data_IF_789815089859
#
_entry.id   IF_789815089859
#
_cell.length_a   1.000
_cell.length_b   1.000
_cell.length_c   1.000
_cell.angle_alpha   90.00
_cell.angle_beta   90.00
_cell.angle_gamma   90.00
#
_symmetry.space_group_name_H-M   'P 1'
#
loop_
_entity.id
_entity.type
_entity.pdbx_description
1 polymer ?
#
# COMPACT_ATOMS: atom_id res chain seq x y z
N UNK A 1 12.50 -56.28 11.04
CA UNK A 1 13.00 -55.26 11.96
C UNK A 1 12.71 -54.10 10.60
N UNK A 2 11.65 -53.51 11.17
CA UNK A 2 11.38 -52.21 10.59
C UNK A 2 11.90 -50.82 11.27
N UNK A 3 12.62 -50.27 10.56
CA UNK A 3 13.42 -48.91 11.53
C UNK A 3 12.38 -47.92 10.86
N UNK A 4 11.68 -47.46 12.27
CA UNK A 4 11.06 -46.67 12.12
C UNK A 4 11.75 -45.48 11.63
N UNK A 5 11.63 -44.65 10.93
CA UNK A 5 12.41 -43.49 10.54
C UNK A 5 11.59 -42.29 10.95
N UNK A 6 11.55 -41.82 12.32
CA UNK A 6 11.19 -40.55 12.60
C UNK A 6 11.54 -39.42 11.95
N UNK A 7 11.04 -38.65 11.24
CA UNK A 7 11.73 -37.28 10.51
C UNK A 7 11.41 -36.69 11.20
N UNK A 8 12.60 -36.08 11.92
CA UNK A 8 12.14 -34.74 12.93
C UNK A 8 11.64 -33.71 12.08
N UNK A 9 10.69 -33.15 12.28
CA UNK A 9 10.46 -32.16 11.58
C UNK A 9 11.60 -30.97 11.91
N UNK A 10 12.30 -30.29 10.36
CA UNK A 10 13.21 -29.53 11.22
C UNK A 10 12.70 -28.22 12.07
N UNK A 11 13.36 -28.34 13.41
CA UNK A 11 12.87 -27.24 14.14
C UNK A 11 13.55 -26.00 13.88
N UNK A 12 13.09 -24.89 13.34
CA UNK A 12 13.37 -23.74 12.79
C UNK A 12 13.15 -23.07 13.98
N UNK A 13 14.79 -22.22 14.04
CA UNK A 13 14.64 -21.07 14.77
C UNK A 13 13.93 -19.87 14.61
N UNK A 14 13.48 -18.88 15.73
CA UNK A 14 12.34 -17.80 15.44
C UNK A 14 13.33 -16.94 14.91
N UNK A 15 14.89 -16.55 15.45
CA UNK A 15 16.02 -15.98 15.08
C UNK A 15 16.43 -15.78 13.89
N UNK A 16 16.45 -17.00 13.37
CA UNK A 16 16.87 -17.44 12.19
C UNK A 16 16.32 -16.32 10.76
N UNK A 17 17.09 -15.70 10.02
CA UNK A 17 16.25 -15.06 8.75
C UNK A 17 15.94 -16.06 7.68
N UNK A 18 14.59 -15.73 7.63
CA UNK A 18 13.45 -16.58 6.55
C UNK A 18 14.45 -16.75 5.39
N UNK A 19 14.62 -18.15 4.50
CA UNK A 19 15.01 -18.16 3.29
C UNK A 19 14.12 -19.08 2.31
N UNK A 20 14.49 -19.50 1.24
CA UNK A 20 13.90 -20.13 0.38
C UNK A 20 13.25 -21.92 1.14
N UNK A 21 13.74 -22.36 1.84
CA UNK A 21 13.84 -23.45 2.23
C UNK A 21 12.88 -23.61 3.45
N UNK A 22 13.09 -22.46 4.14
CA UNK A 22 11.47 -22.45 4.71
C UNK A 22 9.88 -22.59 3.97
N UNK A 23 10.03 -22.20 3.14
CA UNK A 23 9.01 -22.66 1.97
C UNK A 23 8.89 -24.04 0.97
N UNK A 24 7.41 -24.57 1.08
CA UNK A 24 7.18 -25.94 0.21
C UNK A 24 6.52 -25.29 -0.88
N UNK A 25 6.52 -25.16 -2.56
CA UNK A 25 6.23 -25.04 -3.61
C UNK A 25 5.30 -25.44 -4.01
N UNK A 26 4.08 -25.03 -4.09
CA UNK A 26 2.97 -26.07 -4.52
C UNK A 26 2.14 -25.89 -5.65
N UNK A 27 2.28 -25.06 -6.26
CA UNK A 27 1.67 -24.46 -7.94
C UNK A 27 2.13 -23.09 -8.31
N UNK A 28 2.67 -22.68 -9.77
CA UNK A 28 2.41 -21.75 -10.29
C UNK A 28 0.86 -21.07 -10.62
N UNK A 29 0.82 -19.70 -10.60
CA UNK A 29 -0.18 -19.27 -10.58
C UNK A 29 -0.14 -17.89 -11.52
N UNK A 30 1.47 -17.63 -11.47
CA UNK A 30 1.20 -16.56 -12.67
C UNK A 30 2.40 -15.72 -13.26
N UNK A 31 2.39 -15.33 -14.25
CA UNK A 31 3.95 -14.77 -14.67
C UNK A 31 4.44 -13.02 -14.35
N UNK A 32 4.73 -12.70 -14.03
CA UNK A 32 5.35 -11.01 -13.76
C UNK A 32 6.04 -10.74 -14.56
N UNK A 33 6.48 -9.45 -14.93
CA UNK A 33 7.15 -8.80 -15.57
C UNK A 33 8.94 -9.16 -15.72
N UNK A 34 9.10 -9.95 -14.50
CA UNK A 34 10.32 -10.04 -14.50
C UNK A 34 10.33 -11.10 -14.07
N UNK A 35 9.86 -12.07 -13.20
CA UNK A 35 9.65 -13.46 -12.66
C UNK A 35 8.16 -14.54 -12.47
N UNK A 36 7.90 -15.39 -12.08
CA UNK A 36 6.64 -16.11 -11.82
C UNK A 36 6.22 -15.61 -10.17
N UNK A 37 5.14 -16.20 -10.03
CA UNK A 37 4.20 -16.41 -8.79
C UNK A 37 3.70 -17.66 -8.72
N UNK A 38 4.55 -18.08 -7.56
CA UNK A 38 3.44 -19.48 -7.49
C UNK A 38 3.50 -18.95 -5.60
N UNK A 39 1.91 -20.16 -5.38
CA UNK A 39 1.61 -20.48 -4.46
C UNK A 39 2.47 -21.37 -3.38
N UNK A 40 2.97 -20.81 -2.11
CA UNK A 40 4.21 -21.64 -1.58
C UNK A 40 3.33 -22.19 0.02
N UNK A 41 3.66 -22.96 0.59
CA UNK A 41 3.14 -22.69 2.34
C UNK A 41 4.24 -22.71 3.20
N UNK A 42 4.60 -22.17 4.14
CA UNK A 42 5.69 -22.24 5.26
C UNK A 42 5.22 -23.23 5.78
N UNK A 43 6.57 -24.19 5.96
CA UNK A 43 6.87 -25.18 6.52
C UNK A 43 6.38 -25.31 7.91
N UNK A 44 7.06 -24.39 8.56
CA UNK A 44 6.80 -24.54 9.99
C UNK A 44 5.20 -24.43 10.32
N UNK A 45 4.37 -22.89 10.11
CA UNK A 45 3.18 -21.89 10.57
C UNK A 45 2.00 -23.15 9.21
N UNK A 46 2.21 -23.84 8.72
CA UNK A 46 1.39 -24.29 7.40
C UNK A 46 0.71 -23.27 6.46
N UNK A 47 1.33 -22.04 6.97
CA UNK A 47 0.42 -20.68 6.11
C UNK A 47 0.50 -20.29 4.94
N UNK A 48 -0.59 -20.26 4.23
CA UNK A 48 -0.48 -20.45 2.37
C UNK A 48 -0.26 -18.97 2.37
N UNK A 49 0.84 -18.16 1.06
CA UNK A 49 1.17 -16.94 0.65
C UNK A 49 1.31 -17.39 -0.90
N UNK A 50 1.19 -16.61 -1.62
CA UNK A 50 1.97 -16.17 -3.10
C UNK A 50 3.48 -15.66 -2.97
N UNK A 51 4.19 -16.39 -3.64
CA UNK A 51 5.39 -15.99 -3.49
C UNK A 51 6.09 -15.71 -5.01
N UNK A 52 6.27 -14.64 -5.61
CA UNK A 52 6.71 -13.74 -6.37
C UNK A 52 8.40 -13.69 -6.42
N UNK A 53 9.03 -14.43 -8.01
CA UNK A 53 10.26 -14.43 -7.71
C UNK A 53 11.25 -14.15 -8.90
N UNK A 54 12.26 -13.34 -8.94
CA UNK A 54 12.73 -12.57 -9.81
C UNK A 54 14.40 -13.31 -9.75
N UNK A 55 14.95 -13.35 -11.27
CA UNK A 55 16.16 -13.32 -11.44
C UNK A 55 16.65 -12.61 -11.62
N UNK A 56 18.00 -12.34 -10.85
CA UNK A 56 18.75 -11.46 -10.48
C UNK A 56 19.41 -11.00 -11.80
N UNK A 57 19.87 -11.58 -12.35
CA UNK A 57 20.63 -11.76 -13.85
C UNK A 57 19.76 -10.79 -15.00
N UNK A 58 18.40 -11.52 -15.04
CA UNK A 58 17.39 -11.18 -16.17
C UNK A 58 16.81 -9.68 -15.73
N UNK A 59 16.70 -9.26 -14.49
CA UNK A 59 16.44 -7.83 -13.78
C UNK A 59 17.77 -6.91 -14.46
N UNK A 60 19.00 -7.46 -14.04
CA UNK A 60 20.00 -6.65 -14.91
C UNK A 60 20.03 -5.96 -16.35
N UNK A 61 19.50 -7.32 -17.22
CA UNK A 61 19.98 -7.40 -18.27
C UNK A 61 19.00 -6.81 -18.67
N UNK A 62 17.62 -6.08 -17.97
CA UNK A 62 16.55 -5.40 -18.40
C UNK A 62 16.59 -3.74 -17.58
N UNK A 63 17.28 -3.66 -16.83
CA UNK A 63 17.57 -2.31 -16.12
C UNK A 63 16.03 -2.12 -15.02
N UNK A 64 15.96 -3.28 -14.51
CA UNK A 64 14.73 -3.51 -14.03
C UNK A 64 15.23 -3.65 -12.17
N UNK A 65 16.35 -3.24 -11.79
CA UNK A 65 16.63 -3.88 -10.68
C UNK A 65 16.31 -3.01 -9.50
N UNK A 66 16.42 -1.33 -10.18
CA UNK A 66 16.09 -0.31 -9.32
C UNK A 66 13.91 -0.64 -9.47
N UNK A 67 13.46 -0.80 -9.97
CA UNK A 67 12.63 -0.66 -9.65
C UNK A 67 11.85 -1.99 -8.75
N UNK A 68 12.00 -3.03 -9.27
CA UNK A 68 12.11 -3.82 -7.47
C UNK A 68 12.61 -3.69 -6.41
N UNK A 69 13.37 -3.00 -6.54
CA UNK A 69 14.04 -2.19 -4.59
C UNK A 69 13.21 -1.63 -4.26
N UNK A 70 12.35 -0.06 -5.67
CA UNK A 70 11.29 0.58 -5.06
C UNK A 70 10.48 0.05 -4.45
N UNK A 71 9.89 -1.27 -5.53
CA UNK A 71 8.60 -1.72 -5.19
C UNK A 71 8.89 -2.45 -3.33
N UNK A 72 9.57 -3.29 -3.34
CA UNK A 72 10.32 -3.69 -2.13
C UNK A 72 10.13 -2.61 -1.24
N UNK A 73 10.60 -1.42 -1.45
CA UNK A 73 10.79 -0.41 -0.37
C UNK A 73 9.67 0.07 0.31
N UNK A 74 8.52 0.35 -0.47
CA UNK A 74 7.04 0.98 -0.08
C UNK A 74 6.08 -0.09 -0.22
N UNK A 75 6.28 -1.61 -0.36
CA UNK A 75 5.50 -2.68 0.27
C UNK A 75 5.68 -3.03 1.57
N UNK A 76 7.12 -2.89 2.08
CA UNK A 76 7.80 -2.78 3.48
C UNK A 76 6.58 -1.94 4.90
N UNK A 77 6.67 -0.60 4.09
CA UNK A 77 5.96 0.32 5.26
C UNK A 77 4.38 0.50 5.17
N UNK A 78 4.04 -0.44 4.16
CA UNK A 78 2.53 -1.29 4.15
C UNK A 78 1.70 -1.77 4.27
N UNK A 79 0.94 -1.95 5.05
CA UNK A 79 0.23 -3.01 6.07
C UNK A 79 -1.55 -2.46 6.32
N UNK A 80 -2.40 -2.43 4.83
CA UNK A 80 -4.11 -2.34 4.82
C UNK A 80 -5.10 -3.95 4.37
N UNK A 81 -6.02 -3.66 4.73
CA UNK A 81 -6.94 -4.60 4.34
C UNK A 81 -7.28 -4.92 2.72
N UNK A 82 -7.26 -3.73 2.10
CA UNK A 82 -7.43 -3.43 0.81
C UNK A 82 -5.64 -3.75 0.28
N UNK A 83 -4.95 -3.99 0.65
CA UNK A 83 -3.69 -3.87 -0.01
C UNK A 83 -3.54 -5.34 -0.09
N UNK A 84 -2.32 -5.93 -1.01
CA UNK A 84 -1.51 -7.12 -0.82
C UNK A 84 -0.40 -6.67 0.25
N UNK A 85 -0.40 -7.51 0.99
CA UNK A 85 0.65 -6.97 1.77
C UNK A 85 1.77 -7.49 1.80
N UNK A 86 3.35 -7.21 1.78
CA UNK A 86 4.25 -8.07 1.60
C UNK A 86 4.49 -9.05 3.17
N UNK A 87 4.79 -9.81 3.33
CA UNK A 87 5.29 -10.95 4.73
C UNK A 87 6.63 -11.28 4.69
N UNK A 88 7.56 -11.40 3.36
CA UNK A 88 9.23 -11.56 3.74
C UNK A 88 9.70 -10.99 2.24
N UNK A 89 10.63 -10.82 2.91
CA UNK A 89 11.44 -10.73 1.37
C UNK A 89 13.19 -11.21 2.03
N UNK A 90 13.52 -11.96 0.80
CA UNK A 90 15.29 -12.52 1.21
C UNK A 90 15.43 -12.83 -0.97
N UNK A 91 17.00 -13.54 -0.47
CA UNK A 91 17.50 -13.71 -1.96
C UNK A 91 18.14 -14.99 -1.76
N UNK A 92 18.68 -15.50 -2.43
CA UNK A 92 20.06 -16.52 -3.03
C UNK A 92 21.11 -16.07 -3.77
N UNK A 93 21.89 -17.39 -4.46
CA UNK A 93 22.56 -16.42 -5.41
C UNK A 93 21.81 -16.40 -6.52
N UNK A 94 20.90 -16.69 -7.18
CA UNK A 94 20.36 -16.47 -8.62
C UNK A 94 19.38 -15.19 -8.50
N UNK A 95 18.27 -15.77 -7.37
CA UNK A 95 16.57 -15.03 -7.56
C UNK A 95 16.97 -14.00 -6.32
N UNK A 96 15.54 -13.33 -6.16
CA UNK A 96 15.11 -12.21 -5.75
C UNK A 96 13.91 -12.80 -5.00
N UNK A 97 13.20 -12.67 -3.85
CA UNK A 97 11.86 -13.40 -3.49
C UNK A 97 10.93 -12.12 -2.68
N UNK A 98 10.04 -12.33 -2.83
CA UNK A 98 9.05 -11.32 -2.24
C UNK A 98 7.63 -12.11 -1.95
N UNK A 99 7.41 -12.88 -0.47
CA UNK A 99 6.26 -13.23 0.34
C UNK A 99 5.49 -12.23 0.32
N UNK A 100 4.19 -12.40 -0.32
CA UNK A 100 3.12 -11.63 0.11
C UNK A 100 1.73 -12.37 -0.29
N UNK A 101 0.52 -11.59 0.19
CA UNK A 101 -0.75 -12.28 0.75
C UNK A 101 -1.42 -13.10 -0.14
N UNK A 102 -1.81 -14.61 -0.10
CA UNK A 102 -2.02 -15.39 -1.40
C UNK A 102 -3.68 -14.85 -1.36
N UNK A 103 -4.29 -14.63 -2.81
CA UNK A 103 -5.82 -14.41 -2.67
C UNK A 103 -5.83 -15.20 -4.29
N UNK A 104 -6.78 -15.74 -4.09
CA UNK A 104 -7.27 -16.83 -5.09
C UNK A 104 -8.78 -16.57 -5.41
N UNK A 105 -9.07 -15.34 -5.17
CA UNK A 105 -10.39 -15.18 -6.46
C UNK A 105 -10.00 -14.60 -7.50
N UNK A 106 -8.74 -14.08 -7.85
CA UNK A 106 -8.36 -13.96 -9.45
C UNK A 106 -8.07 -12.36 -9.21
N UNK A 107 -7.45 -12.00 -10.27
CA UNK A 107 -7.93 -10.40 -11.07
C UNK A 107 -9.17 -10.11 -11.23
N UNK A 108 -9.14 -8.81 -11.08
CA UNK A 108 -10.87 -8.34 -12.10
C UNK A 108 -10.63 -7.91 -13.45
N UNK A 109 -9.43 -8.11 -14.21
CA UNK A 109 -9.85 -8.18 -15.50
C UNK A 109 -9.56 -9.93 -15.91
N UNK A 110 -8.93 -10.72 -15.32
CA UNK A 110 -9.71 -12.09 -15.63
C UNK A 110 -11.13 -12.12 -15.72
N UNK A 111 -12.10 -11.83 -14.47
CA UNK A 111 -13.26 -11.67 -14.41
C UNK A 111 -14.08 -11.27 -15.37
N UNK A 112 -13.54 -9.97 -15.78
CA UNK A 112 -13.96 -9.56 -17.55
C UNK A 112 -13.86 -10.08 -18.55
N UNK A 113 -12.70 -10.79 -18.43
CA UNK A 113 -12.61 -11.46 -19.97
C UNK A 113 -13.53 -12.86 -19.61
N UNK A 114 -13.75 -13.17 -18.69
CA UNK A 114 -14.99 -14.73 -18.54
C UNK A 114 -16.77 -13.74 -18.60
N UNK A 115 -16.58 -12.38 -19.19
CA UNK A 115 -17.73 -11.86 -19.70
C UNK A 115 -18.56 -11.67 -18.12
N UNK A 116 -17.93 -11.36 -16.95
CA UNK A 116 -18.80 -11.11 -15.74
C UNK A 116 -18.62 -9.95 -15.90
N UNK A 117 -20.23 -9.65 -15.91
CA UNK A 117 -20.88 -7.98 -15.52
C UNK A 117 -21.00 -7.95 -13.69
N UNK A 118 -20.04 -7.25 -13.39
CA UNK A 118 -20.34 -6.67 -12.18
C UNK A 118 -21.95 -5.68 -12.37
N UNK A 119 -23.08 -6.24 -10.74
CA UNK A 119 -23.81 -5.37 -10.65
C UNK A 119 -23.47 -4.28 -9.65
N UNK A 120 -24.29 -3.20 -9.97
CA UNK A 120 -23.73 -1.87 -9.57
C UNK A 120 -23.79 -1.83 -8.03
N UNK A 121 -24.88 -2.82 -7.20
CA UNK A 121 -24.49 -3.16 -5.93
C UNK A 121 -23.40 -3.14 -5.49
N UNK A 122 -22.38 -3.98 -5.98
CA UNK A 122 -21.16 -4.69 -6.09
C UNK A 122 -19.66 -3.76 -6.33
N UNK A 123 -20.02 -3.07 -7.37
CA UNK A 123 -19.09 -1.81 -8.01
C UNK A 123 -19.22 -0.72 -6.67
N UNK A 124 -20.17 -0.48 -6.08
CA UNK A 124 -20.27 0.37 -4.85
C UNK A 124 -19.50 -0.29 -3.91
N UNK A 125 -19.46 -1.52 -3.42
CA UNK A 125 -18.47 -1.88 -2.39
C UNK A 125 -17.33 -1.10 -3.15
N UNK A 126 -16.87 -2.16 -3.83
CA UNK A 126 -15.56 -2.47 -4.68
C UNK A 126 -14.76 -0.55 -4.67
N UNK A 127 -15.93 0.48 -5.02
CA UNK A 127 -15.44 1.55 -5.21
C UNK A 127 -15.10 1.91 -3.53
N UNK A 128 -16.11 2.20 -2.42
CA UNK A 128 -16.20 2.14 -1.14
C UNK A 128 -14.49 1.71 -0.50
N UNK A 129 -14.06 -0.11 -1.13
CA UNK A 129 -12.64 -0.77 -0.44
C UNK A 129 -11.66 0.18 -0.90
N UNK A 130 -11.79 0.09 -2.47
CA UNK A 130 -10.47 1.14 -3.14
C UNK A 130 -10.16 2.28 -2.47
N UNK A 131 -10.82 2.93 -2.25
CA UNK A 131 -11.23 4.44 -1.46
C UNK A 131 -10.17 4.34 -0.50
N UNK A 132 -10.74 3.17 0.37
CA UNK A 132 -10.40 3.39 1.51
C UNK A 132 -8.32 2.72 1.31
N UNK A 133 -8.65 1.99 0.76
CA UNK A 133 -6.79 1.76 -0.47
C UNK A 133 -6.02 3.09 -0.10
N UNK A 134 -6.89 3.73 -1.37
CA UNK A 134 -6.22 5.17 -1.55
C UNK A 134 -5.77 6.30 -0.58
N UNK A 135 -7.09 6.27 0.04
CA UNK A 135 -6.97 7.22 1.13
C UNK A 135 -5.47 6.51 2.43
N UNK A 136 -5.13 5.29 2.38
CA UNK A 136 -4.46 4.65 3.31
C UNK A 136 -3.01 5.53 2.36
N UNK A 137 -3.16 5.01 1.17
CA UNK A 137 -1.62 5.16 0.42
C UNK A 137 -1.10 6.89 0.54
N UNK A 138 -2.37 7.41 0.21
CA UNK A 138 -2.31 9.04 0.22
C UNK A 138 -2.10 9.44 1.67
N UNK A 139 -2.13 8.99 2.80
CA UNK A 139 -1.34 8.86 4.10
C UNK A 139 0.14 8.48 4.65
N UNK A 140 0.17 7.81 3.76
CA UNK A 140 1.59 6.83 3.26
C UNK A 140 2.48 7.81 2.32
N UNK A 141 1.99 9.10 1.89
CA UNK A 141 2.74 10.03 0.67
C UNK A 141 3.34 8.89 -0.45
N UNK A 142 2.20 7.88 -1.19
CA UNK A 142 2.07 7.00 -1.95
C UNK A 142 1.07 7.30 -2.93
N UNK A 143 1.88 7.52 -4.18
CA UNK A 143 1.24 7.55 -5.19
C UNK A 143 1.08 6.24 -6.22
N UNK A 144 0.17 5.32 -6.66
CA UNK A 144 0.27 4.34 -6.89
C UNK A 144 0.24 3.93 -8.45
N UNK A 145 -0.50 4.82 -9.18
CA UNK A 145 0.05 5.32 -10.91
C UNK A 145 -0.82 4.56 -11.88
N UNK A 146 -1.16 3.01 -11.37
CA UNK A 146 -1.11 1.90 -11.99
C UNK A 146 -2.67 0.86 -11.35
N UNK A 147 -3.63 1.84 -11.35
CA UNK A 147 -5.08 1.53 -10.56
C UNK A 147 -5.86 0.96 -12.39
N UNK A 148 -6.13 -0.45 -12.14
CA UNK A 148 -6.72 -0.83 -12.98
C UNK A 148 -7.43 -2.68 -12.66
N UNK A 149 -8.04 -3.05 -13.16
CA UNK A 149 -8.69 -4.10 -13.17
C UNK A 149 -7.44 -5.45 -13.24
N UNK A 150 -6.35 -5.71 -13.95
CA UNK A 150 -4.97 -6.26 -14.04
C UNK A 150 -4.54 -6.28 -12.23
N UNK A 151 -4.74 -4.97 -11.78
CA UNK A 151 -3.86 -4.58 -10.46
C UNK A 151 -5.15 -4.77 -9.02
N UNK A 152 -5.83 -5.34 -9.17
CA UNK A 152 -7.10 -5.21 -8.33
C UNK A 152 -7.67 -6.66 -8.02
N UNK A 153 -7.04 -7.35 -6.93
CA UNK A 153 -7.24 -9.02 -6.84
C UNK A 153 -8.02 -9.23 -6.03
N UNK A 154 -9.08 -10.39 -6.24
CA UNK A 154 -9.73 -10.27 -5.17
C UNK A 154 -9.69 -11.82 -3.88
N UNK A 155 -10.45 -11.85 -2.91
CA UNK A 155 -9.51 -12.85 -1.87
C UNK A 155 -10.97 -13.46 -1.93
N UNK A 156 -10.98 -14.76 -1.67
CA UNK A 156 -12.17 -15.80 -1.56
C UNK A 156 -13.54 -15.15 -1.39
N UNK A 157 -13.48 -14.15 -0.72
CA UNK A 157 -14.57 -13.79 0.22
C UNK A 157 -15.24 -12.87 -0.92
N UNK A 158 -14.78 -12.20 -2.03
CA UNK A 158 -14.57 -11.10 -3.01
C UNK A 158 -14.34 -10.01 -2.81
N UNK A 159 -13.56 -9.67 -1.93
CA UNK A 159 -12.91 -8.40 -1.25
C UNK A 159 -11.93 -8.18 -2.00
N UNK A 160 -11.56 -6.21 -2.63
CA UNK A 160 -10.59 -6.00 -3.74
C UNK A 160 -9.34 -6.27 -2.49
N UNK A 161 -7.94 -6.46 -3.60
CA UNK A 161 -7.06 -5.79 -2.76
C UNK A 161 -5.90 -5.34 -4.01
N UNK A 162 -5.62 -4.22 -3.52
CA UNK A 162 -4.44 -3.51 -5.13
C UNK A 162 -3.23 -4.14 -4.62
N UNK A 163 -2.51 -4.28 -5.25
CA UNK A 163 -1.21 -5.25 -5.91
C UNK A 163 -0.19 -4.35 -7.15
N UNK A 164 0.71 -4.69 -7.33
CA UNK A 164 1.37 -4.43 -8.38
C UNK A 164 2.42 -2.95 -7.86
N UNK A 165 3.05 -2.62 -7.23
CA UNK A 165 3.58 -1.34 -6.46
C UNK A 165 5.12 -0.95 -7.48
N UNK A 166 5.16 -1.36 -8.74
CA UNK A 166 6.55 -1.65 -9.01
C UNK A 166 6.91 -0.04 -9.91
N UNK A 167 5.79 0.66 -10.49
CA UNK A 167 5.74 2.02 -10.25
C UNK A 167 5.20 2.88 -9.53
N UNK A 168 5.00 2.82 -8.66
CA UNK A 168 4.22 3.38 -7.49
C UNK A 168 5.39 4.72 -7.13
N UNK A 169 5.12 5.49 -6.75
CA UNK A 169 5.83 6.62 -5.84
C UNK A 169 5.49 7.53 -4.86
N UNK A 170 6.61 7.45 -3.97
CA UNK A 170 6.50 8.40 -2.68
C UNK A 170 6.83 9.91 -3.23
N UNK A 171 5.53 10.78 -2.61
CA UNK A 171 5.56 12.59 -2.93
C UNK A 171 6.73 12.96 -1.91
N UNK A 172 7.81 13.51 -2.17
CA UNK A 172 8.14 14.52 -1.16
C UNK A 172 7.68 15.97 -1.31
N UNK A 173 7.86 16.40 -0.43
CA UNK A 173 7.68 18.68 -0.47
C UNK A 173 8.33 19.04 -1.11
N UNK A 174 9.59 18.34 -1.55
CA UNK A 174 10.24 19.44 -2.84
C UNK A 174 10.85 18.63 -3.63
N UNK A 175 9.74 17.64 -4.45
CA UNK A 175 9.92 17.11 -5.56
C UNK A 175 8.09 16.63 -6.21
N UNK A 176 7.93 17.41 -7.27
CA UNK A 176 7.03 17.28 -8.19
C UNK A 176 7.15 16.00 -8.98
N UNK A 177 6.14 15.30 -8.37
CA UNK A 177 6.33 14.27 -9.61
C UNK A 177 5.90 14.65 -10.85
N UNK A 178 6.27 14.41 -12.01
CA UNK A 178 6.05 15.36 -13.40
C UNK A 178 6.33 13.76 -14.17
N UNK A 179 6.61 12.61 -13.96
CA UNK A 179 6.86 11.58 -15.27
C UNK A 179 5.55 10.49 -15.53
N UNK A 180 5.78 10.76 -16.68
CA UNK A 180 4.47 10.43 -17.22
C UNK A 180 4.80 8.26 -17.21
N UNK A 181 3.83 8.20 -16.36
CA UNK A 181 4.11 6.23 -15.62
C UNK A 181 2.75 5.46 -15.16
N UNK A 182 2.45 4.22 -16.08
CA UNK A 182 1.10 4.20 -16.25
C UNK A 182 0.85 3.29 -17.76
N UNK A 183 -0.37 2.85 -17.15
CA UNK A 183 -1.18 1.88 -18.25
C UNK A 183 -2.25 3.04 -18.78
N UNK A 184 -1.87 3.79 -20.29
CA UNK A 184 -2.16 4.95 -20.95
C UNK A 184 -3.89 5.18 -20.91
N UNK A 185 -4.66 3.60 -20.94
CA UNK A 185 -6.24 3.40 -20.79
C UNK A 185 -7.02 4.26 -19.74
N UNK A 186 -5.93 3.90 -18.40
CA UNK A 186 -6.88 4.58 -17.12
C UNK A 186 -5.59 5.76 -16.53
N UNK A 187 -5.00 6.44 -17.40
CA UNK A 187 -4.23 7.85 -16.65
C UNK A 187 -5.01 8.79 -16.56
N UNK A 188 -4.60 9.43 -15.93
CA UNK A 188 -5.62 10.66 -16.05
C UNK A 188 -4.79 11.96 -16.56
N UNK A 189 -5.71 13.19 -17.21
CA UNK A 189 -5.61 13.64 -18.23
C UNK A 189 -4.06 14.74 -17.45
N UNK A 190 -4.06 15.08 -16.46
CA UNK A 190 -2.81 15.95 -15.92
C UNK A 190 -1.57 14.88 -15.66
N UNK A 191 -1.54 13.99 -15.87
CA UNK A 191 -0.42 13.21 -16.00
C UNK A 191 0.10 13.30 -17.41
N UNK A 192 -0.60 13.98 -18.72
CA UNK A 192 0.12 13.74 -19.78
C UNK A 192 0.34 15.23 -20.18
N UNK A 193 0.07 16.21 -19.10
CA UNK A 193 0.46 17.41 -18.70
C UNK A 193 1.73 18.25 -18.00
N UNK A 194 1.92 16.73 -16.80
CA UNK A 194 2.97 16.97 -15.75
C UNK A 194 3.95 17.84 -16.14
N UNK A 195 5.00 19.01 -15.85
CA UNK A 195 5.87 19.56 -15.98
C UNK A 195 6.84 19.51 -14.82
N UNK A 196 8.09 19.40 -14.18
CA UNK A 196 9.55 19.84 -13.59
C UNK A 196 8.45 20.70 -12.68
N UNK A 197 8.06 22.00 -13.13
CA UNK A 197 7.34 22.39 -12.04
C UNK A 197 5.53 22.56 -11.46
N UNK A 198 4.93 21.76 -12.48
CA UNK A 198 3.57 21.76 -12.06
C UNK A 198 3.56 19.99 -12.42
N UNK A 199 3.58 19.47 -11.54
CA UNK A 199 3.47 18.12 -11.37
C UNK A 199 2.11 17.73 -10.90
N UNK A 200 1.52 16.32 -10.80
CA UNK A 200 -0.03 16.05 -10.67
C UNK A 200 0.08 15.11 -9.31
N UNK A 201 -0.98 14.88 -8.47
CA UNK A 201 -0.94 14.46 -7.10
C UNK A 201 -1.66 13.33 -6.93
N UNK A 202 -2.19 12.91 -6.01
CA UNK A 202 -3.25 11.19 -5.68
C UNK A 202 -4.31 11.26 -6.13
N UNK A 203 -4.93 12.14 -6.79
CA UNK A 203 -6.20 12.57 -7.44
C UNK A 203 -6.05 12.04 -9.07
N UNK A 204 -4.76 11.57 -9.57
CA UNK A 204 -4.53 10.67 -10.63
C UNK A 204 -5.11 8.73 -10.38
N UNK A 205 -4.79 8.59 -9.25
CA UNK A 205 -5.16 7.29 -8.82
C UNK A 205 -6.90 6.87 -9.04
N UNK A 206 -7.35 8.03 -8.38
CA UNK A 206 -9.15 8.57 -8.09
C UNK A 206 -9.52 8.45 -9.44
N UNK A 207 -8.67 9.00 -10.12
CA UNK A 207 -9.29 9.16 -11.94
C UNK A 207 -9.29 7.15 -12.30
N UNK A 208 -8.25 7.06 -11.89
CA UNK A 208 -8.09 5.26 -12.35
C UNK A 208 -9.18 4.57 -11.96
N UNK A 209 -9.52 4.86 -10.52
CA UNK A 209 -10.68 4.29 -9.65
C UNK A 209 -12.17 4.14 -10.90
N UNK A 210 -12.16 5.53 -10.72
CA UNK A 210 -13.57 5.94 -11.77
C UNK A 210 -13.43 4.96 -13.18
N UNK A 211 -12.11 4.95 -14.19
CA UNK A 211 -12.24 4.71 -14.99
C UNK A 211 -12.51 2.80 -14.93
N UNK A 212 -11.76 2.19 -13.43
CA UNK A 212 -11.91 0.88 -13.89
C UNK A 212 -13.23 0.54 -13.36
N UNK A 213 -13.97 1.28 -12.33
CA UNK A 213 -15.29 1.52 -11.87
C UNK A 213 -16.35 1.23 -12.94
N UNK A 214 -16.51 2.07 -13.57
CA UNK A 214 -16.90 1.98 -14.67
C UNK A 214 -16.66 0.91 -16.16
N UNK A 215 -15.70 0.47 -16.06
CA UNK A 215 -15.12 -0.73 -16.84
C UNK A 215 -15.43 -2.29 -16.29
N UNK A 216 -16.29 -2.34 -14.74
CA UNK A 216 -16.65 -3.54 -14.56
C UNK A 216 -18.13 -3.70 -13.89
N UNK A 217 -19.03 -1.98 -14.88
CA UNK A 217 -19.69 -2.12 -14.79
C UNK A 217 -20.35 -2.70 -16.07
N UNK A 218 -19.81 -1.64 -17.44
CA UNK A 218 -20.28 -1.51 -18.58
C UNK A 218 -19.01 -3.17 -19.47
N UNK A 219 -18.52 -3.16 -19.23
CA UNK A 219 -17.32 -4.46 -19.71
C UNK A 219 -16.61 -3.92 -20.53
N UNK A 220 -16.25 -2.41 -20.80
CA UNK A 220 -15.46 -1.83 -21.44
C UNK A 220 -14.88 -0.55 -21.29
N UNK A 221 -13.99 -0.17 -20.92
CA UNK A 221 -13.70 1.36 -20.70
C UNK A 221 -14.87 3.00 -21.47
N UNK A 222 -15.11 3.64 -20.69
CA UNK A 222 -15.28 5.02 -21.08
C UNK A 222 -14.77 5.54 -22.24
N UNK A 223 -13.37 5.67 -22.58
CA UNK A 223 -12.58 5.81 -23.54
C UNK A 223 -12.13 5.32 -24.31
N UNK A 224 -12.02 5.54 -25.65
CA UNK A 224 -11.22 4.19 -26.59
C UNK A 224 -9.57 4.78 -26.87
N UNK A 225 -8.96 4.67 -26.04
CA UNK A 225 -7.53 4.99 -25.57
C UNK A 225 -6.75 3.23 -26.20
N UNK A 226 -5.95 3.76 -26.88
CA UNK A 226 -4.39 2.14 -27.16
C UNK A 226 -3.18 2.83 -26.87
N UNK A 227 -2.28 2.03 -26.54
CA UNK A 227 -0.85 1.97 -26.28
C UNK A 227 -0.13 2.57 -27.41
N UNK A 228 -0.52 2.85 -28.56
CA UNK A 228 0.37 3.62 -29.09
C UNK A 228 -0.35 5.36 -29.31
N UNK A 229 -1.27 5.00 -29.11
CA UNK A 229 -1.69 6.96 -29.32
C UNK A 229 -0.68 7.85 -28.24
N UNK A 230 -0.51 9.30 -28.79
CA UNK A 230 0.11 10.00 -28.38
C UNK A 230 -0.50 10.62 -27.51
N UNK A 231 0.38 11.50 -26.44
CA UNK A 231 0.18 12.00 -25.07
C UNK A 231 -1.10 12.95 -25.81
N UNK A 232 -1.03 14.50 -26.66
CA UNK A 232 -2.06 15.23 -27.51
C UNK A 232 -2.88 14.39 -28.17
N UNK A 233 -2.74 12.89 -28.90
CA UNK A 233 -4.47 12.52 -29.11
C UNK A 233 -5.31 11.83 -28.09
N UNK A 234 -4.47 11.45 -26.83
CA UNK A 234 -5.42 11.09 -25.19
C UNK A 234 -5.79 12.58 -24.88
N UNK A 235 -5.08 13.63 -24.86
CA UNK A 235 -6.09 14.70 -24.35
C UNK A 235 -7.23 15.21 -25.58
N UNK A 236 -6.60 15.00 -26.78
CA UNK A 236 -8.36 15.19 -27.75
C UNK A 236 -9.12 14.32 -27.17
N UNK A 237 -8.98 13.31 -26.97
CA UNK A 237 -9.89 12.23 -26.75
C UNK A 237 -10.54 12.21 -25.50
N UNK A 238 -9.97 13.15 -24.24
CA UNK A 238 -10.40 13.55 -22.89
C UNK A 238 -11.45 14.65 -23.28
N UNK A 239 -10.93 15.17 -24.06
CA UNK A 239 -11.66 16.48 -24.58
C UNK A 239 -13.18 16.61 -25.61
N UNK A 240 -13.16 15.78 -25.96
CA UNK A 240 -14.34 15.49 -27.24
C UNK A 240 -14.75 13.99 -27.37
N UNK A 241 -15.08 13.23 -26.78
CA UNK A 241 -15.28 11.73 -26.42
C UNK A 241 -16.76 12.37 -25.54
N UNK A 242 -17.75 11.33 -25.90
CA UNK A 242 -19.06 11.50 -24.69
C UNK A 242 -18.74 10.35 -24.23
N UNK A 243 -18.82 10.22 -23.17
CA UNK A 243 -18.63 9.21 -22.47
C UNK A 243 -20.60 8.43 -22.10
N UNK A 244 -20.69 7.69 -22.79
CA UNK A 244 -21.98 6.97 -22.81
C UNK A 244 -22.91 6.10 -21.54
N UNK A 245 -23.19 6.44 -20.77
CA UNK A 245 -24.03 5.73 -19.99
C UNK A 245 -25.43 4.95 -20.16
N UNK A 246 -25.42 3.63 -19.54
CA UNK A 246 -26.58 2.97 -20.05
C UNK A 246 -27.70 3.40 -19.15
N UNK A 247 -28.69 3.36 -20.05
CA UNK A 247 -30.04 3.66 -19.05
C UNK A 247 -30.48 2.92 -17.82
N UNK A 248 -29.64 1.68 -17.83
CA UNK A 248 -29.74 0.96 -16.77
C UNK A 248 -29.21 1.19 -16.04
N UNK A 249 -28.51 2.05 -15.20
CA UNK A 249 -27.19 2.63 -14.11
C UNK A 249 -28.26 3.46 -13.64
N UNK A 250 -28.34 3.34 -12.20
CA UNK A 250 -28.89 4.32 -11.44
C UNK A 250 -28.00 6.11 -11.57
N UNK A 251 -29.03 7.29 -11.26
CA UNK A 251 -28.54 8.21 -11.76
C UNK A 251 -27.35 8.92 -10.55
N UNK A 252 -27.53 7.88 -9.43
CA UNK A 252 -26.37 8.33 -8.46
C UNK A 252 -25.10 7.74 -9.02
N UNK A 253 -25.00 6.37 -9.38
CA UNK A 253 -24.13 5.41 -9.70
C UNK A 253 -23.29 6.45 -10.80
N UNK A 254 -24.12 6.72 -11.71
CA UNK A 254 -23.78 7.59 -12.90
C UNK A 254 -23.08 9.30 -12.09
N UNK A 255 -23.34 9.79 -11.19
CA UNK A 255 -23.15 10.78 -10.85
C UNK A 255 -21.78 10.65 -10.31
N UNK A 256 -21.65 9.44 -8.99
CA UNK A 256 -20.43 9.13 -8.41
C UNK A 256 -19.47 8.82 -9.65
N UNK A 257 -19.66 8.07 -10.76
CA UNK A 257 -18.39 7.97 -11.72
C UNK A 257 -17.94 9.29 -12.10
N UNK A 258 -18.98 10.42 -12.74
CA UNK A 258 -18.76 11.58 -13.25
C UNK A 258 -17.69 11.92 -12.07
N UNK A 259 -18.15 12.03 -10.96
CA UNK A 259 -17.09 12.96 -10.24
C UNK A 259 -15.64 12.21 -9.88
N UNK A 260 -15.77 11.22 -9.90
CA UNK A 260 -14.39 10.49 -10.18
C UNK A 260 -13.17 10.89 -11.43
N UNK A 261 -14.35 10.39 -12.58
CA UNK A 261 -13.59 11.03 -13.89
C UNK A 261 -13.72 12.24 -14.04
N UNK A 262 -13.82 13.15 -13.37
CA UNK A 262 -13.49 14.54 -13.74
C UNK A 262 -12.50 15.02 -14.23
N UNK A 263 -12.13 15.61 -15.52
CA UNK A 263 -10.85 16.24 -16.16
C UNK A 263 -10.26 16.85 -15.24
N UNK A 264 -10.85 18.21 -14.82
CA UNK A 264 -10.65 19.15 -13.74
C UNK A 264 -10.14 18.47 -12.34
N UNK A 265 -8.96 18.41 -12.16
CA UNK A 265 -8.22 17.15 -11.37
C UNK A 265 -8.60 18.05 -9.72
N UNK A 266 -8.64 18.99 -9.82
CA UNK A 266 -9.42 20.05 -8.43
C UNK A 266 -10.93 20.09 -7.97
N UNK A 267 -11.84 19.84 -8.99
CA UNK A 267 -13.08 19.37 -9.31
C UNK A 267 -13.12 17.95 -9.16
N UNK A 268 -12.16 17.11 -8.89
CA UNK A 268 -12.39 15.40 -8.80
C UNK A 268 -12.50 14.83 -7.24
N UNK A 269 -13.13 13.75 -7.45
CA UNK A 269 -12.97 13.36 -5.82
C UNK A 269 -11.49 12.84 -5.87
N UNK A 270 -10.74 13.12 -5.00
CA UNK A 270 -9.29 12.79 -4.68
C UNK A 270 -9.18 12.35 -3.15
N UNK A 271 -9.78 12.41 -2.52
CA UNK A 271 -9.50 12.20 -1.24
C UNK A 271 -11.04 11.17 -0.40
N UNK A 272 -11.19 10.68 0.57
CA UNK A 272 -12.01 9.83 1.03
C UNK A 272 -13.49 10.20 1.51
N UNK A 273 -13.10 11.70 1.96
CA UNK A 273 -14.27 12.24 2.94
C UNK A 273 -15.48 12.98 1.71
N UNK A 274 -14.64 13.21 0.36
CA UNK A 274 -15.35 13.29 -0.52
C UNK A 274 -16.46 12.09 -0.76
N UNK A 275 -16.20 10.94 -0.81
CA UNK A 275 -16.48 9.87 -0.85
C UNK A 275 -17.65 9.55 -0.21
N UNK A 276 -17.09 9.45 1.19
CA UNK A 276 -17.91 9.41 2.73
C UNK A 276 -19.20 9.98 2.65
N UNK A 277 -18.92 11.52 2.65
CA UNK A 277 -19.96 12.10 2.53
C UNK A 277 -20.64 12.86 1.44
N UNK A 278 -20.85 11.79 0.17
CA UNK A 278 -21.66 11.82 -1.08
C UNK A 278 -23.04 11.12 -0.31
N UNK A 279 -24.39 11.57 -0.84
CA UNK A 279 -25.19 11.17 -0.43
C UNK A 279 -25.66 9.54 -1.02
N UNK A 280 -25.27 9.16 -2.30
CA UNK A 280 -25.30 8.02 -2.71
C UNK A 280 -24.20 6.95 -1.91
N UNK A 281 -23.54 7.28 -0.91
CA UNK A 281 -23.19 6.65 0.24
C UNK A 281 -23.11 6.65 1.34
N UNK A 282 -24.05 7.42 1.68
CA UNK A 282 -24.56 7.86 3.10
C UNK A 282 -24.66 7.05 4.02
N UNK A 283 -25.45 5.42 3.18
CA UNK A 283 -26.05 4.50 4.02
C UNK A 283 -24.84 3.36 4.48
N UNK A 284 -23.16 3.35 3.84
CA UNK A 284 -22.58 2.76 4.00
C UNK A 284 -21.63 3.01 5.16
N UNK A 285 -21.60 1.82 6.56
CA UNK A 285 -20.99 1.46 7.36
C UNK A 285 -19.58 1.20 7.03
N UNK A 286 -18.60 2.08 6.56
CA UNK A 286 -16.93 2.73 7.09
C UNK A 286 -16.05 2.06 7.83
N UNK A 287 -16.54 1.71 8.76
CA UNK A 287 -15.63 0.52 9.57
C UNK A 287 -16.01 -1.07 9.36
N UNK A 288 -17.15 -1.31 9.27
CA UNK A 288 -18.16 -3.05 8.23
C UNK A 288 -17.09 -3.00 7.09
N UNK A 289 -16.92 -1.71 6.26
CA UNK A 289 -16.33 -1.95 5.25
C UNK A 289 -14.89 -2.38 5.20
N UNK A 290 -14.53 -1.58 6.04
CA UNK A 290 -12.89 -2.17 6.44
C UNK A 290 -12.30 -2.89 7.19
N UNK A 291 -13.44 -3.38 7.86
CA UNK A 291 -13.35 -4.75 8.88
C UNK A 291 -14.05 -6.16 8.09
N UNK A 292 -14.59 -5.56 6.35
CA UNK A 292 -14.79 -6.82 5.51
C UNK A 292 -15.93 -7.51 6.06
N UNK A 293 -16.78 -6.61 6.64
CA UNK A 293 -18.17 -7.59 7.37
C UNK A 293 -19.31 -7.24 6.33
N UNK A 294 -19.17 -6.31 5.90
CA UNK A 294 -20.16 -6.11 4.39
C UNK A 294 -20.10 -7.40 2.93
N UNK A 295 -20.91 -8.00 3.23
CA UNK A 295 -20.89 -8.74 1.27
C UNK A 295 -20.86 -7.81 0.49
N UNK A 296 -19.46 -8.07 -0.80
CA UNK A 296 -19.53 -7.36 -1.50
C UNK A 296 -20.63 -8.00 -2.67
N UNK A 297 -21.43 -9.23 -2.94
CA UNK A 297 -22.04 -9.48 -3.56
C UNK A 297 -21.82 -10.54 -4.60
N UNK A 298 -20.67 -10.19 -4.98
CA UNK A 298 -19.56 -11.11 -5.98
C UNK A 298 -18.69 -12.13 -4.86
N UNK A 299 -18.75 -13.69 -5.75
CA UNK A 299 -17.87 -14.56 -5.01
C UNK A 299 -17.37 -15.39 -6.10
N UNK A 300 -16.24 -14.94 -6.13
CA UNK A 300 -14.94 -15.94 -7.33
C UNK A 300 -15.40 -17.17 -7.13
N UNK A 301 -15.28 -18.38 -8.16
CA UNK A 301 -15.21 -19.79 -8.07
C UNK A 301 -14.38 -20.12 -7.88
N UNK A 302 -14.88 -21.09 -6.21
CA UNK A 302 -13.75 -21.57 -4.85
C UNK A 302 -13.09 -23.02 -5.97
N UNK A 303 -14.28 -23.70 -7.01
CA UNK A 303 -13.83 -24.92 -7.43
C UNK A 303 -12.43 -24.43 -8.17
N UNK A 304 -12.50 -23.34 -8.67
CA UNK A 304 -11.00 -23.07 -9.67
C UNK A 304 -9.91 -21.49 -9.04
N UNK A 305 -9.01 -21.74 -9.76
CA UNK A 305 -7.69 -21.07 -9.26
C UNK A 305 -8.11 -19.38 -9.60
N UNK A 306 -9.46 -19.12 -10.39
CA UNK A 306 -9.25 -17.73 -11.22
C UNK A 306 -8.48 -17.14 -12.03
N UNK A 307 -7.27 -18.18 -12.44
CA UNK A 307 -6.04 -17.24 -13.25
C UNK A 307 -6.22 -18.35 -14.63
N UNK A 308 -5.37 -17.59 -15.57
CA UNK A 308 -4.99 -18.75 -16.47
C UNK A 308 -4.33 -19.59 -16.39
N UNK A 309 -4.73 -20.92 -16.93
CA UNK A 309 -4.23 -22.42 -16.56
C UNK A 309 -2.50 -22.03 -16.94
N UNK A 310 -2.54 -21.74 -18.71
CA UNK A 310 -1.35 -21.55 -19.28
C UNK A 310 -0.32 -21.18 -18.68
N UNK A 311 0.20 -20.72 -17.40
CA UNK A 311 1.20 -20.30 -16.58
C UNK A 311 1.71 -21.46 -16.14
N UNK A 312 0.99 -22.39 -15.67
CA UNK A 312 1.58 -23.77 -14.61
C UNK A 312 1.64 -24.43 -15.98
N UNK A 313 1.32 -24.88 -17.20
CA UNK A 313 1.79 -25.44 -18.52
C UNK A 313 3.06 -25.05 -19.33
N UNK A 314 3.45 -23.73 -18.61
CA UNK A 314 4.59 -22.89 -18.89
C UNK A 314 5.83 -23.68 -18.14
N UNK A 315 5.71 -23.54 -17.10
CA UNK A 315 6.60 -23.97 -16.35
C UNK A 315 6.88 -25.25 -15.98
N UNK A 316 5.98 -26.19 -16.44
CA UNK A 316 6.08 -27.61 -16.74
C UNK A 316 6.57 -27.96 -18.14
N UNK A 317 6.17 -27.37 -19.06
CA UNK A 317 6.88 -27.61 -20.76
C UNK A 317 7.86 -26.64 -21.25
N UNK A 318 8.13 -25.20 -20.89
CA UNK A 318 8.55 -24.62 -21.68
C UNK A 318 10.24 -24.27 -20.30
N UNK A 319 9.88 -24.72 -19.66
CA UNK A 319 10.56 -23.67 -18.11
C UNK A 319 12.22 -24.47 -18.21
N UNK A 320 13.23 -24.76 -18.84
CA UNK A 320 14.54 -25.01 -18.66
C UNK A 320 14.95 -25.36 -17.26
N UNK A 321 14.63 -24.40 -16.48
CA UNK A 321 14.92 -24.20 -14.80
C UNK A 321 14.28 -23.41 -14.19
N UNK A 322 13.41 -25.21 -13.69
CA UNK A 322 12.19 -24.49 -12.87
C UNK A 322 12.38 -24.76 -11.22
N UNK A 323 11.85 -23.87 -10.61
CA UNK A 323 12.22 -23.53 -9.33
C UNK A 323 11.93 -24.96 -8.41
N UNK A 324 11.52 -25.91 -8.29
CA UNK A 324 11.19 -26.96 -7.79
C UNK A 324 12.85 -27.79 -7.99
N UNK A 325 13.28 -27.48 -8.82
CA UNK A 325 14.81 -28.76 -9.04
C UNK A 325 15.65 -27.41 -8.62
N UNK A 326 15.53 -26.11 -8.14
CA UNK A 326 16.56 -25.54 -8.03
C UNK A 326 17.59 -25.83 -7.23
N UNK A 327 17.44 -25.90 -5.73
CA UNK A 327 18.22 -27.36 -4.83
C UNK A 327 19.48 -27.81 -5.56
N UNK A 328 19.23 -28.56 -6.90
CA UNK A 328 20.06 -29.45 -7.30
C UNK A 328 20.99 -28.78 -8.45
N UNK A 329 20.26 -27.73 -8.81
CA UNK A 329 20.65 -26.84 -9.87
C UNK A 329 22.30 -26.02 -9.11
N UNK A 330 21.47 -25.76 -7.93
CA UNK A 330 22.78 -25.11 -7.73
C UNK A 330 23.80 -25.31 -7.30
N UNK A 331 23.77 -26.72 -6.47
CA UNK A 331 24.58 -27.44 -6.02
C UNK A 331 25.38 -28.16 -7.08
N UNK A 332 25.27 -28.17 -8.22
CA UNK A 332 25.86 -28.35 -9.44
C UNK A 332 26.71 -27.14 -9.86
N UNK A 333 26.26 -25.99 -9.85
CA UNK A 333 26.63 -24.82 -10.64
C UNK A 333 27.88 -24.49 -9.70
N UNK A 334 28.22 -24.89 -8.27
CA UNK A 334 29.31 -24.39 -7.70
C UNK A 334 30.17 -25.60 -8.00
N UNK A 335 30.19 -26.95 -8.91
CA UNK A 335 31.14 -27.44 -9.10
C UNK A 335 31.79 -26.93 -10.57
N UNK A 336 31.34 -26.30 -10.92
CA UNK A 336 31.62 -25.59 -12.58
C UNK A 336 32.01 -24.29 -12.83
N UNK A 337 32.37 -23.89 -11.99
CA UNK A 337 32.18 -22.12 -11.74
C UNK A 337 33.90 -22.18 -12.96
N UNK A 338 33.65 -21.51 -13.91
CA UNK A 338 35.07 -21.31 -14.65
C UNK A 338 34.67 -19.49 -14.53
N UNK A 339 35.85 -18.38 -14.36
CA UNK A 339 35.87 -17.31 -14.35
C UNK A 339 35.95 -16.82 -15.80
N UNK A 340 35.11 -16.12 -16.64
CA UNK A 340 35.09 -15.12 -17.43
C UNK A 340 35.73 -13.65 -17.22
N UNK A 341 36.86 -13.51 -17.57
CA UNK A 341 38.04 -12.27 -17.73
C UNK A 341 37.20 -10.83 -18.93
N UNK A 342 36.29 -11.22 -18.86
CA UNK A 342 35.97 -10.15 -19.95
C UNK A 342 35.00 -9.02 -19.55
N UNK A 343 35.52 -7.28 -19.76
CA UNK A 343 35.06 -6.74 -19.20
C UNK A 343 33.55 -6.83 -18.61
N UNK A 344 33.04 -7.04 -19.39
CA UNK A 344 31.27 -7.18 -19.55
C UNK A 344 31.00 -8.17 -18.31
N UNK A 345 31.52 -9.32 -18.23
CA UNK A 345 31.42 -10.10 -17.25
C UNK A 345 31.89 -9.65 -16.19
N UNK A 346 32.84 -8.28 -15.61
CA UNK A 346 33.71 -8.10 -14.96
C UNK A 346 32.42 -6.99 -14.16
N UNK A 347 31.75 -6.02 -15.35
CA UNK A 347 30.51 -5.35 -15.18
C UNK A 347 29.24 -6.05 -14.37
N UNK A 348 28.61 -6.95 -15.09
CA UNK A 348 27.79 -8.34 -14.48
C UNK A 348 28.07 -8.43 -13.32
N UNK A 349 29.42 -8.91 -12.81
CA UNK A 349 29.39 -9.09 -11.36
C UNK A 349 29.39 -8.41 -10.51
N UNK A 350 29.53 -7.28 -10.78
CA UNK A 350 29.74 -6.19 -9.76
C UNK A 350 28.10 -5.75 -9.40
N UNK A 351 27.48 -5.49 -10.59
CA UNK A 351 25.86 -5.64 -10.72
C UNK A 351 24.66 -6.12 -9.87
N UNK A 352 25.40 -7.71 -10.12
CA UNK A 352 24.95 -8.67 -9.31
C UNK A 352 25.61 -8.82 -7.33
N UNK A 353 26.69 -8.31 -7.40
CA UNK A 353 27.33 -7.79 -5.83
C UNK A 353 26.72 -6.62 -5.31
N UNK A 354 26.22 -5.60 -6.29
CA UNK A 354 25.32 -4.97 -5.69
C UNK A 354 23.79 -5.21 -5.30
N UNK A 355 22.78 -6.12 -5.88
CA UNK A 355 21.83 -6.85 -5.53
C UNK A 355 21.86 -7.28 -4.47
N UNK A 356 23.54 -7.90 -3.94
CA UNK A 356 23.29 -8.85 -3.13
C UNK A 356 23.44 -8.16 -1.97
N UNK A 357 23.88 -7.23 -1.99
CA UNK A 357 24.46 -5.96 -0.73
C UNK A 357 23.22 -5.25 -0.58
N UNK A 358 22.46 -4.74 -1.60
CA UNK A 358 21.44 -3.87 -1.33
C UNK A 358 19.77 -4.02 -1.30
N UNK A 359 20.10 -5.79 -1.55
CA UNK A 359 18.60 -6.27 -1.19
C UNK A 359 18.11 -6.08 0.07
N UNK A 360 16.76 -5.53 0.41
CA UNK A 360 16.38 -5.61 1.49
C UNK A 360 15.73 -6.73 2.23
N UNK A 361 16.26 -7.27 2.96
CA UNK A 361 16.14 -8.67 3.59
C UNK A 361 14.70 -8.07 4.55
N UNK A 362 13.29 -8.71 4.92
CA UNK A 362 12.48 -8.19 5.58
C UNK A 362 11.78 -9.53 5.95
N UNK A 363 10.70 -9.24 7.11
CA UNK A 363 10.21 -10.48 8.00
C UNK A 363 9.20 -9.55 8.82
N UNK A 364 7.65 -9.57 8.18
CA UNK A 364 6.49 -8.79 8.88
C UNK A 364 6.22 -9.47 10.55
N UNK A 365 6.64 -10.09 10.51
CA UNK A 365 6.16 -10.92 11.95
C UNK A 365 7.33 -10.62 13.20
N UNK A 366 8.83 -10.52 12.48
CA UNK A 366 9.34 -10.13 13.37
C UNK A 366 9.15 -8.17 13.90
N UNK A 367 9.08 -7.84 12.35
CA UNK A 367 8.74 -6.54 12.55
C UNK A 367 6.98 -5.44 13.49
N UNK A 368 6.32 -6.56 13.43
CA UNK A 368 5.02 -6.45 14.16
C UNK A 368 5.80 -6.79 15.88
N UNK A 369 6.28 -7.88 16.23
CA UNK A 369 7.21 -8.22 17.36
C UNK A 369 7.52 -7.09 18.15
N UNK A 370 8.44 -6.62 16.86
CA UNK A 370 9.50 -5.10 17.89
C UNK A 370 8.29 -3.91 17.98
N UNK A 371 7.64 -3.76 17.00
CA UNK A 371 6.77 -2.77 17.54
C UNK A 371 5.86 -2.78 18.80
N UNK A 372 5.33 -3.97 18.91
CA UNK A 372 4.83 -4.66 20.01
C UNK A 372 5.87 -4.35 21.24
N UNK A 373 6.31 -4.74 21.16
CA UNK A 373 7.78 -4.75 22.23
C UNK A 373 7.81 -3.26 22.52
N UNK A 374 7.90 -2.23 21.56
CA UNK A 374 8.06 -0.96 22.14
C UNK A 374 6.86 -0.31 22.54
N UNK A 375 5.56 -0.62 22.05
CA UNK A 375 4.62 0.35 22.68
C UNK A 375 4.35 -0.60 24.49
N UNK A 376 4.55 -1.59 24.44
CA UNK A 376 4.92 -2.53 26.14
C UNK A 376 5.43 -1.98 27.00
N UNK A 377 6.92 -1.23 25.92
CA UNK A 377 7.83 -0.61 26.74
C UNK A 377 7.62 1.21 27.21
N UNK A 378 7.24 1.73 26.28
CA UNK A 378 6.29 2.97 26.25
C UNK A 378 5.14 3.05 27.45
N UNK A 379 4.04 2.05 27.49
CA UNK A 379 3.21 1.84 28.31
C UNK A 379 3.48 1.71 29.59
N UNK A 380 5.18 0.92 29.57
CA UNK A 380 5.48 0.60 31.42
C UNK A 380 5.97 1.64 32.34
N UNK A 381 6.79 2.82 30.87
CA UNK A 381 7.43 3.83 31.21
C UNK A 381 6.75 4.97 31.57
N UNK A 382 5.48 5.09 31.13
CA UNK A 382 3.99 5.78 31.47
C UNK A 382 3.52 5.57 32.84
N UNK A 383 3.25 4.49 33.64
CA UNK A 383 3.15 4.33 34.31
C UNK A 383 3.67 3.79 35.30
N UNK A 384 4.92 4.18 35.52
CA UNK A 384 6.44 4.40 36.41
C UNK A 384 6.53 5.87 36.68
N UNK A 385 6.19 6.71 35.65
CA UNK A 385 6.10 8.56 35.54
C UNK A 385 4.96 8.83 36.54
N UNK A 386 3.89 7.49 36.35
CA UNK A 386 2.44 8.25 36.80
C UNK A 386 2.75 7.65 38.42
N UNK A 387 4.03 6.97 38.45
CA UNK A 387 3.63 6.29 40.28
C UNK A 387 4.55 7.63 40.91
N UNK A 388 5.43 8.42 40.42
CA UNK A 388 6.21 9.54 41.20
C UNK A 388 5.85 10.34 41.43
N UNK A 389 4.32 11.03 40.45
CA UNK A 389 3.97 11.86 40.78
C UNK A 389 2.40 11.94 41.70
N UNK A 390 2.78 10.77 42.87
CA UNK A 390 1.48 10.36 44.04
C UNK A 390 2.19 11.23 44.91
N UNK A 391 2.90 11.96 45.56
CA UNK A 391 3.01 12.61 46.23
C UNK A 391 2.84 14.18 46.26
N UNK A 392 1.29 14.38 45.60
CA UNK A 392 0.90 15.88 46.12
C UNK A 392 -0.15 16.07 47.33
N UNK A 393 0.63 16.56 48.46
CA UNK A 393 0.39 16.51 49.68
C UNK A 393 -1.08 17.98 49.76
N UNK A 394 -2.10 17.33 49.59
CA UNK A 394 -3.37 18.15 49.62
C UNK A 394 -3.21 18.63 51.24
N UNK A 395 -2.98 20.04 51.31
CA UNK A 395 -2.93 20.36 52.51
C UNK A 395 -5.00 20.90 52.23
N UNK A 396 -5.97 20.89 53.02
CA UNK A 396 -7.19 21.17 53.43
C UNK A 396 -7.52 22.05 54.32
N UNK A 397 -7.11 23.70 53.61
CA UNK A 397 -7.70 24.42 54.85
C UNK A 397 -9.07 24.49 54.77
N UNK A 398 -9.63 24.27 55.81
CA UNK A 398 -11.26 24.24 56.23
C UNK A 398 -11.12 25.47 56.70
N UNK A 399 -12.02 26.72 55.79
CA UNK A 399 -12.36 27.71 56.48
C UNK A 399 -13.60 28.25 55.56
N UNK A 400 -14.49 28.24 55.88
CA UNK A 400 -16.00 29.00 55.19
C UNK A 400 -16.23 29.48 54.07
N UNK A 401 -17.12 29.05 53.17
CA UNK A 401 -18.04 29.94 52.43
C UNK A 401 -17.60 30.62 51.25
N UNK A 402 -18.27 30.16 49.87
CA UNK A 402 -18.82 30.81 48.67
C UNK A 402 -17.74 31.57 48.01
N UNK A 403 -17.55 30.89 46.99
CA UNK A 403 -16.47 31.08 45.51
C UNK A 403 -15.27 29.62 45.55
N UNK A 404 -16.02 28.56 45.25
CA UNK A 404 -15.14 27.98 44.19
C UNK A 404 -14.00 27.92 43.13
N UNK A 405 -12.77 28.97 43.22
CA UNK A 405 -12.29 29.10 41.79
C UNK A 405 -10.85 28.35 42.19
N UNK A 406 -10.70 27.07 41.57
CA UNK A 406 -9.56 26.17 40.89
C UNK A 406 -8.86 26.48 40.33
N UNK A 407 -7.62 27.24 40.68
CA UNK A 407 -6.71 27.34 39.76
C UNK A 407 -5.13 26.33 39.75
N UNK A 408 -5.15 25.45 38.52
CA UNK A 408 -4.19 24.67 38.15
C UNK A 408 -3.39 25.27 37.56
N UNK A 409 -2.01 25.11 38.18
CA UNK A 409 -0.73 25.61 37.47
C UNK A 409 0.05 24.29 37.04
N UNK A 410 0.15 23.93 35.81
CA UNK A 410 0.96 23.10 35.40
C UNK A 410 2.21 23.83 34.61
N UNK A 411 3.97 23.69 35.75
CA UNK A 411 4.75 23.34 34.84
C UNK A 411 5.80 22.53 34.64
N UNK A 412 5.44 23.04 33.22
CA UNK A 412 7.02 21.93 32.45
C UNK A 412 8.14 22.32 32.67
N UNK A 413 9.23 21.82 33.15
CA UNK A 413 10.31 22.51 32.99
C UNK A 413 11.05 21.33 31.81
N UNK A 414 11.40 21.68 30.50
CA UNK A 414 12.01 21.52 29.87
C UNK A 414 13.05 22.78 29.26
N UNK A 415 14.16 22.27 29.35
CA UNK A 415 15.00 23.03 29.25
C UNK A 415 15.35 23.02 27.57
N UNK A 416 15.20 23.82 26.92
CA UNK A 416 14.66 24.84 25.54
C UNK A 416 13.65 25.02 25.03
N UNK A 417 13.51 26.51 24.72
CA UNK A 417 12.18 27.44 24.88
C UNK A 417 11.00 27.39 25.74
N UNK A 418 11.07 28.49 26.37
CA UNK A 418 9.94 29.09 27.44
C UNK A 418 8.85 29.31 26.87
N UNK A 419 7.77 28.56 26.77
CA UNK A 419 6.07 28.62 26.17
C UNK A 419 5.65 28.44 27.73
N UNK A 420 4.77 29.12 28.24
CA UNK A 420 4.28 29.04 29.53
C UNK A 420 2.54 29.33 29.22
N UNK A 421 1.82 28.25 29.27
CA UNK A 421 0.83 28.41 28.83
C UNK A 421 -0.27 28.13 30.34
N UNK A 422 -1.09 28.73 30.34
CA UNK A 422 -2.04 29.02 31.49
C UNK A 422 -3.19 29.04 31.70
N UNK A 423 -3.66 27.66 31.52
CA UNK A 423 -5.26 27.33 31.67
C UNK A 423 -6.01 27.70 32.94
N UNK A 424 -6.97 28.77 32.27
CA UNK A 424 -7.52 29.44 33.59
C UNK A 424 -9.09 28.45 33.39
N UNK A 425 -9.72 27.85 34.33
CA UNK A 425 -11.15 27.42 33.82
C UNK A 425 -11.98 28.07 34.63
N UNK A 426 -13.03 28.59 33.93
CA UNK A 426 -14.24 29.46 35.09
C UNK A 426 -15.19 28.79 35.07
N UNK A 427 -15.92 28.34 35.91
CA UNK A 427 -17.31 27.34 35.80
C UNK A 427 -18.01 28.94 36.21
N UNK A 428 -18.79 29.16 35.33
CA UNK A 428 -20.45 30.13 35.45
C UNK A 428 -21.38 29.51 35.60
N UNK A 429 -22.26 29.34 36.62
CA UNK A 429 -23.61 28.67 37.05
C UNK A 429 -23.79 29.11 35.69
N UNK A 430 -24.81 28.35 34.88
CA UNK A 430 -25.91 28.42 33.84
C UNK A 430 -25.02 28.37 32.73
N UNK A 431 -25.82 26.68 32.35
CA UNK A 431 -25.48 26.25 30.67
C UNK A 431 -24.17 26.80 30.12
N UNK A 432 -22.88 26.47 29.39
CA UNK A 432 -22.56 26.49 28.67
C UNK A 432 -20.74 26.07 29.32
N UNK A 433 -20.16 25.30 29.14
CA UNK A 433 -18.66 25.39 29.08
C UNK A 433 -17.73 25.58 27.98
N UNK A 434 -17.21 27.00 28.13
CA UNK A 434 -16.25 27.72 27.71
C UNK A 434 -14.70 27.69 28.12
N UNK A 435 -14.28 26.68 27.12
CA UNK A 435 -12.53 26.80 27.24
C UNK A 435 -11.53 27.98 26.84
N UNK A 436 -11.85 28.90 27.37
CA UNK A 436 -10.73 30.13 26.28
C UNK A 436 -8.94 29.34 27.06
N UNK A 437 -8.53 29.60 25.78
CA UNK A 437 -6.81 29.22 25.68
C UNK A 437 -6.37 30.74 25.22
N UNK A 438 -5.72 31.32 26.28
CA UNK A 438 -5.09 32.69 25.79
C UNK A 438 -3.59 32.39 25.47
N UNK A 439 -2.79 32.56 24.47
CA UNK A 439 -1.18 32.57 24.37
C UNK A 439 -0.98 33.89 24.50
N UNK A 440 -0.18 34.12 25.51
CA UNK A 440 0.47 35.41 25.37
C UNK A 440 2.08 35.57 24.64
N UNK A 441 2.04 36.21 24.01
CA UNK A 441 3.90 36.19 23.15
C UNK A 441 4.38 37.38 23.97
N UNK A 442 5.62 37.48 24.80
CA UNK A 442 6.34 38.49 24.70
C UNK A 442 6.79 38.60 23.53
N UNK A 443 6.69 39.85 23.20
CA UNK A 443 7.16 40.69 22.02
C UNK A 443 8.72 41.48 23.07
N UNK A 444 10.02 40.83 22.76
CA UNK A 444 11.15 42.33 22.52
C UNK A 444 11.16 42.73 21.75
N UNK A 445 10.48 44.36 21.81
CA UNK A 445 10.68 45.48 20.83
C UNK A 445 12.10 45.29 21.09
N UNK A 446 13.10 45.62 19.96
CA UNK A 446 14.68 46.08 19.92
C UNK A 446 14.42 47.34 18.78
N UNK A 447 14.70 48.63 19.35
CA UNK A 447 15.07 49.60 19.19
C UNK A 447 16.39 49.83 18.45
N UNK A 448 16.19 49.83 16.90
CA UNK A 448 17.47 50.24 16.46
C UNK A 448 16.88 51.11 14.63
N UNK A 449 17.19 52.38 15.31
CA UNK A 449 17.45 53.30 14.40
C UNK A 449 18.57 53.30 13.52
N UNK A 450 18.93 53.30 12.12
CA UNK A 450 19.23 54.39 11.47
C UNK A 450 20.01 54.05 9.96
N UNK A 451 19.54 54.64 9.06
CA UNK A 451 20.45 55.20 8.35
C UNK A 451 20.62 54.72 6.97
N UNK A 452 20.09 55.10 5.82
CA UNK A 452 20.79 55.71 4.77
C UNK A 452 21.64 54.54 3.36
N UNK A 453 21.23 53.97 2.85
CA UNK A 453 21.61 54.40 1.10
C UNK A 453 20.97 53.62 0.58
#
# INVERSE_FOLDING_TARGET
MGSNISSKSPIYDENEDVTFDHFEILRAIGKGSFGKVCIVQKKDTKKMYAMKYMNKLKCVERNEVRNVFKELQIMQGLEHPFLVNLWYSFQDEEDMFMVVDLLLGGDLRYHLQQDVRFEEATVKIFICELALALDYLQSKNIIHRDIKPDNVLLDEQGHVHVTDFNIATVVTKDTQVANIAGTKPYMAPEMFTATKTAGYSYAVDWWSLGITAYELLRGRRPYHIRSSNSANEILHIYKTANIMYPAAWSQDMISLIKKLVEINAEERFFQLSHVQEYPYLADINWDAVLQKTVPTGFLPNKGKLNCDPTFELEEMILESKPLHKKKKRLAKKEKESNKDESPEACQLQKNLESIQRDFMIFNREKARQEHNKMQDNLTVTQTEDNKEDENLTVTETEDNKEDENLTVTQTKDNEEEDENLTVTQTKDNEEDENLTVTQTKDNEEDDDQNNNL
#
